data_IF_739054401851
#
_entry.id   IF_739054401851
#
_cell.length_a   1.000
_cell.length_b   1.000
_cell.length_c   1.000
_cell.angle_alpha   90.00
_cell.angle_beta   90.00
_cell.angle_gamma   90.00
#
_symmetry.space_group_name_H-M   'P 1'
#
loop_
_entity.id
_entity.type
_entity.pdbx_description
1 polymer ?
#
# COMPACT_ATOMS: atom_id res chain seq x y z
N UNK A 1 14.08 -8.80 15.68
CA UNK A 1 14.03 -7.62 14.60
C UNK A 1 12.78 -7.33 14.98
N UNK A 2 12.32 -6.37 14.77
CA UNK A 2 10.71 -5.82 14.40
C UNK A 2 10.54 -5.78 13.24
N UNK A 3 8.81 -6.34 13.18
CA UNK A 3 8.15 -6.54 12.20
C UNK A 3 7.29 -5.44 11.66
N UNK A 4 7.77 -4.81 10.39
CA UNK A 4 6.84 -3.57 10.00
C UNK A 4 5.87 -3.70 8.71
N UNK A 5 4.45 -3.73 8.83
CA UNK A 5 4.07 -3.85 7.47
C UNK A 5 3.85 -2.72 6.69
N UNK A 6 4.39 -2.86 5.23
CA UNK A 6 3.84 -1.71 4.18
C UNK A 6 2.57 -1.35 3.57
N UNK A 7 1.59 -1.26 4.16
CA UNK A 7 0.44 -1.47 2.95
C UNK A 7 0.25 -0.34 2.12
N UNK A 8 -0.24 -0.50 1.28
CA UNK A 8 -0.53 0.75 0.25
C UNK A 8 -1.01 0.24 -0.74
N UNK A 9 -0.77 1.48 -1.92
CA UNK A 9 -1.27 1.59 -2.96
C UNK A 9 0.13 1.48 -4.68
N UNK A 10 0.02 1.38 -5.48
CA UNK A 10 0.80 1.59 -6.68
C UNK A 10 2.51 2.43 -5.72
N UNK A 11 1.94 3.78 -4.98
CA UNK A 11 3.01 4.24 -4.92
C UNK A 11 4.55 3.05 -3.87
N UNK A 12 3.47 2.21 -3.04
CA UNK A 12 4.31 1.29 -2.04
C UNK A 12 4.59 0.61 -2.95
N UNK A 13 3.84 -0.61 -3.94
CA UNK A 13 4.18 -1.46 -5.00
C UNK A 13 5.46 -1.03 -5.79
N UNK A 14 5.29 0.23 -5.89
CA UNK A 14 6.45 0.51 -7.09
C UNK A 14 6.17 0.78 -8.16
N UNK A 15 5.23 1.79 -8.69
CA UNK A 15 4.25 1.34 -10.37
C UNK A 15 5.42 2.94 -10.68
N UNK A 16 6.06 2.75 -11.62
CA UNK A 16 6.87 3.70 -12.53
C UNK A 16 5.59 4.38 -13.20
N UNK A 17 5.30 5.63 -12.99
CA UNK A 17 4.35 6.57 -14.06
C UNK A 17 4.73 6.39 -15.24
N UNK A 18 3.91 6.43 -16.13
CA UNK A 18 3.79 6.25 -17.81
C UNK A 18 4.15 4.85 -18.47
N UNK A 19 5.01 3.82 -17.50
CA UNK A 19 4.93 2.92 -17.75
C UNK A 19 4.03 1.64 -17.24
N UNK A 20 4.99 0.30 -17.58
CA UNK A 20 3.67 -1.20 -17.15
C UNK A 20 5.12 -1.81 -16.31
N UNK A 21 6.01 -0.61 -15.64
CA UNK A 21 7.54 -1.33 -15.05
C UNK A 21 7.42 -0.98 -13.43
N UNK A 22 8.04 -1.72 -12.86
CA UNK A 22 7.85 -1.61 -11.40
C UNK A 22 9.47 -1.00 -11.19
N UNK A 23 9.15 -0.65 -10.21
CA UNK A 23 11.04 -0.02 -9.76
C UNK A 23 11.70 -1.10 -8.96
N UNK A 24 13.07 -1.17 -9.28
CA UNK A 24 14.23 -2.39 -8.72
C UNK A 24 13.80 -2.46 -7.01
N UNK A 25 13.80 -3.54 -6.73
CA UNK A 25 13.22 -3.85 -4.89
C UNK A 25 14.17 -2.48 -3.98
N UNK A 26 15.37 -2.23 -4.50
CA UNK A 26 15.91 -1.62 -3.79
C UNK A 26 15.67 0.01 -3.64
N UNK A 27 14.91 -0.14 -4.90
CA UNK A 27 14.25 1.41 -4.26
C UNK A 27 13.27 1.76 -4.26
N UNK A 28 12.28 0.89 -4.09
CA UNK A 28 10.96 0.98 -3.48
C UNK A 28 11.35 1.52 -1.90
N UNK A 29 9.88 2.28 -1.25
CA UNK A 29 10.27 2.85 -0.32
C UNK A 29 10.51 1.98 1.17
N UNK A 30 9.90 1.16 1.06
CA UNK A 30 9.69 -0.26 2.23
C UNK A 30 10.81 -0.57 2.20
N UNK A 31 11.54 -0.85 1.03
CA UNK A 31 12.87 -1.31 0.99
C UNK A 31 13.95 -0.73 1.46
N UNK A 32 13.73 0.72 0.94
CA UNK A 32 15.09 1.82 1.03
C UNK A 32 14.48 2.19 2.80
N UNK A 33 13.38 1.93 3.59
CA UNK A 33 12.79 1.95 4.76
C UNK A 33 14.24 0.79 5.43
N UNK A 34 13.66 -0.19 5.30
CA UNK A 34 14.36 -1.39 5.47
C UNK A 34 15.97 -1.01 5.84
N UNK A 35 16.66 -0.61 4.47
CA UNK A 35 17.99 -0.55 4.56
C UNK A 35 18.37 0.30 5.34
N UNK A 36 17.88 1.71 5.56
CA UNK A 36 17.89 2.61 6.32
C UNK A 36 17.73 2.69 8.13
N UNK A 37 17.15 1.15 8.52
CA UNK A 37 17.34 0.81 9.92
C UNK A 37 18.12 -0.43 9.80
N UNK A 38 18.93 -0.72 8.70
CA UNK A 38 20.32 -1.11 9.34
C UNK A 38 19.95 -2.71 9.55
N UNK A 39 19.16 -3.64 9.67
CA UNK A 39 18.40 -4.80 9.86
C UNK A 39 17.93 -5.03 11.30
N UNK A 40 17.52 -3.84 12.15
CA UNK A 40 17.00 -3.39 12.77
C UNK A 40 15.24 -3.91 12.98
N UNK A 41 14.56 -4.30 11.54
CA UNK A 41 13.35 -4.43 11.62
C UNK A 41 13.37 -5.01 10.02
N UNK A 42 12.10 -6.02 9.88
CA UNK A 42 12.12 -6.18 8.59
C UNK A 42 10.62 -5.81 8.45
N UNK A 43 10.85 -5.16 7.34
CA UNK A 43 9.51 -4.43 6.11
C UNK A 43 8.74 -4.94 5.16
N UNK A 44 7.97 -5.38 5.38
CA UNK A 44 6.95 -6.37 4.78
C UNK A 44 5.94 -5.57 3.50
N UNK A 45 6.26 -5.70 2.36
CA UNK A 45 5.70 -5.11 1.10
C UNK A 45 4.07 -5.80 0.97
N UNK A 46 3.27 -4.90 1.29
CA UNK A 46 2.14 -5.36 0.70
C UNK A 46 1.51 -3.76 -0.10
N UNK A 47 2.01 -3.85 -1.19
CA UNK A 47 1.64 -2.59 -2.36
C UNK A 47 0.28 -3.21 -3.13
N UNK A 48 -0.59 -2.53 -3.49
CA UNK A 48 -1.38 -3.01 -4.52
C UNK A 48 -1.59 -2.21 -5.74
N UNK A 49 -1.52 -2.02 -6.66
CA UNK A 49 -2.21 -0.93 -7.71
C UNK A 49 -3.81 -0.69 -7.53
N UNK A 50 -3.95 0.29 -7.73
CA UNK A 50 -5.11 0.99 -7.52
C UNK A 50 -6.14 0.87 -6.06
N UNK A 51 -5.53 0.36 -5.01
CA UNK A 51 -6.05 -0.31 -3.60
C UNK A 51 -6.45 1.09 -2.75
N UNK A 52 -7.82 1.17 -3.04
CA UNK A 52 -8.64 1.97 -1.90
C UNK A 52 -8.56 1.90 -0.88
N UNK A 53 -9.49 2.72 0.23
CA UNK A 53 -9.10 2.49 1.32
C UNK A 53 -10.76 1.97 1.88
N UNK A 54 -11.57 1.93 1.29
CA UNK A 54 -13.03 1.38 1.28
C UNK A 54 -13.87 0.83 0.42
N UNK A 55 -13.59 1.49 -1.11
CA UNK A 55 -14.33 1.29 -2.24
C UNK A 55 -14.11 0.44 -2.82
N UNK A 56 -15.02 -0.71 -3.16
CA UNK A 56 -15.06 -1.56 -4.56
C UNK A 56 -14.37 -1.07 -5.79
N UNK A 57 -13.87 -1.44 -6.63
CA UNK A 57 -13.58 -1.32 -7.83
C UNK A 57 -14.46 -2.24 -8.68
N UNK A 58 -15.50 -2.20 -9.57
CA UNK A 58 -16.00 -2.92 -10.07
C UNK A 58 -15.30 -3.41 -11.51
N UNK A 59 -14.14 -2.37 -12.15
CA UNK A 59 -13.67 -2.40 -13.34
C UNK A 59 -12.50 -3.48 -13.07
N UNK A 60 -12.70 -3.69 -12.18
CA UNK A 60 -11.23 -5.20 -11.89
C UNK A 60 -11.52 -6.13 -11.16
N UNK A 61 -10.93 -7.45 -11.83
CA UNK A 61 -11.13 -8.49 -11.23
C UNK A 61 -10.66 -8.61 -9.71
N UNK A 62 -9.75 -8.11 -9.38
CA UNK A 62 -9.37 -8.14 -8.20
C UNK A 62 -9.62 -7.46 -7.55
N UNK A 63 -9.91 -7.62 -6.07
CA UNK A 63 -10.47 -6.58 -4.84
C UNK A 63 -9.01 -5.97 -4.57
N UNK A 64 -9.85 -4.41 -5.27
CA UNK A 64 -8.65 -3.39 -4.37
C UNK A 64 -9.07 -2.51 -2.96
N UNK A 65 -10.13 -2.93 -2.51
CA UNK A 65 -10.55 -2.18 -1.54
C UNK A 65 -10.24 -3.05 -0.16
N UNK A 66 -9.46 -1.87 0.07
CA UNK A 66 -7.93 -2.13 1.34
C UNK A 66 -8.55 -2.48 2.50
N UNK A 67 -9.57 -2.22 2.95
CA UNK A 67 -10.61 -2.69 4.14
C UNK A 67 -10.74 -3.92 3.93
N UNK A 68 -10.96 -4.81 2.96
CA UNK A 68 -11.05 -5.87 3.05
C UNK A 68 -9.67 -6.87 2.82
N UNK A 69 -8.69 -6.44 2.79
CA UNK A 69 -7.43 -6.51 2.11
C UNK A 69 -6.41 -6.74 3.87
N UNK A 70 -6.62 -5.75 4.54
CA UNK A 70 -6.05 -5.52 5.34
C UNK A 70 -6.03 -6.24 7.16
N UNK A 71 -7.51 -7.35 7.17
CA UNK A 71 -7.56 -8.05 7.91
C UNK A 71 -6.84 -9.17 7.95
N UNK A 72 -6.79 -9.34 6.80
CA UNK A 72 -6.26 -10.98 6.63
C UNK A 72 -4.54 -10.49 6.36
N UNK A 73 -4.18 -9.51 5.92
CA UNK A 73 -2.14 -9.47 5.99
C UNK A 73 -2.23 -9.12 7.10
N UNK A 74 -3.10 -8.58 8.29
CA UNK A 74 -2.57 -8.47 9.88
C UNK A 74 -2.59 -9.83 10.30
N UNK A 75 -3.32 -10.37 9.96
CA UNK A 75 -3.83 -12.00 10.68
C UNK A 75 -2.54 -12.63 9.95
N UNK A 76 -1.96 -12.98 8.70
CA UNK A 76 -0.88 -13.14 7.94
C UNK A 76 0.34 -13.21 8.05
N UNK A 77 0.52 -11.77 8.58
CA UNK A 77 2.44 -11.25 9.10
C UNK A 77 2.48 -11.22 10.72
N UNK A 78 1.42 -11.47 10.95
CA UNK A 78 1.88 -10.98 12.95
C UNK A 78 2.46 -12.31 13.28
N UNK A 79 3.14 -11.95 14.42
CA UNK A 79 3.35 -10.59 15.27
C UNK A 79 4.13 -9.20 14.13
N UNK A 80 3.17 -8.43 13.92
CA UNK A 80 3.69 -6.91 14.01
C UNK A 80 4.03 -6.30 14.96
N UNK A 81 4.70 -5.09 15.16
CA UNK A 81 5.01 -3.93 15.67
C UNK A 81 5.17 -3.09 15.31
N UNK A 82 4.80 -2.74 14.10
CA UNK A 82 3.97 -1.13 13.26
C UNK A 82 3.32 -1.53 12.07
N UNK A 83 2.44 -0.93 11.41
CA UNK A 83 1.48 -1.10 10.22
C UNK A 83 1.92 0.80 10.00
N UNK A 84 2.36 0.62 9.05
CA UNK A 84 2.31 1.60 8.12
C UNK A 84 0.88 1.70 6.65
N UNK A 85 -0.07 2.57 6.61
CA UNK A 85 -0.81 2.64 5.95
C UNK A 85 -0.53 3.74 4.74
N UNK A 86 -0.23 3.72 3.38
CA UNK A 86 -0.59 4.79 2.45
C UNK A 86 -1.15 4.37 1.56
N UNK A 87 -2.63 5.09 1.50
CA UNK A 87 -3.77 5.22 1.18
C UNK A 87 -4.54 6.55 0.38
N UNK A 88 -5.32 6.43 -0.45
CA UNK A 88 -6.66 7.37 -0.42
C UNK A 88 -6.28 8.41 -1.88
N UNK A 89 -4.88 8.44 -2.58
CA UNK A 89 -4.99 8.65 -3.78
C UNK A 89 -6.34 7.92 -4.66
N UNK A 90 -6.42 7.15 -4.64
CA UNK A 90 -7.15 6.15 -5.53
C UNK A 90 -8.71 6.08 -5.23
N UNK A 91 -8.79 6.73 -3.78
CA UNK A 91 -10.71 6.87 -3.28
C UNK A 91 -10.97 8.14 -4.14
N UNK A 92 -10.56 8.75 -4.82
CA UNK A 92 -11.02 10.00 -5.60
C UNK A 92 -11.58 9.86 -6.65
N UNK A 93 -11.30 8.90 -7.12
CA UNK A 93 -12.27 8.24 -8.49
C UNK A 93 -13.18 7.66 -8.39
N UNK A 94 -13.93 7.14 -7.07
CA UNK A 94 -15.12 6.67 -6.53
C UNK A 94 -16.03 7.10 -5.93
N UNK A 95 -15.38 8.28 -5.39
CA UNK A 95 -16.23 9.44 -4.77
C UNK A 95 -16.30 10.25 -5.55
N UNK A 96 -17.63 10.35 -6.53
CA UNK A 96 -17.95 11.09 -6.93
C UNK A 96 -18.12 12.56 -6.90
N UNK A 97 -18.02 13.02 -5.42
CA UNK A 97 -18.51 14.41 -5.35
C UNK A 97 -16.75 14.58 -4.51
N UNK A 98 -15.94 14.04 -4.28
CA UNK A 98 -14.96 13.98 -3.73
C UNK A 98 -14.10 15.14 -3.86
N UNK A 99 -13.90 16.37 -3.15
CA UNK A 99 -13.17 17.75 -3.81
C UNK A 99 -11.74 17.44 -3.40
N UNK A 100 -10.41 17.89 -3.68
CA UNK A 100 -9.58 17.79 -2.83
C UNK A 100 -9.51 18.22 -1.81
N UNK A 101 -10.02 19.71 -1.32
CA UNK A 101 -10.56 19.54 0.07
C UNK A 101 -11.10 18.15 1.22
N UNK A 102 -12.14 17.64 0.63
CA UNK A 102 -12.36 16.84 1.21
C UNK A 102 -11.67 15.69 1.26
N UNK A 103 -11.00 15.39 0.59
CA UNK A 103 -10.63 14.17 0.30
C UNK A 103 -8.65 14.08 1.73
N UNK A 104 -9.06 15.32 2.09
CA UNK A 104 -8.07 15.16 3.25
C UNK A 104 -8.20 14.49 4.24
#
# INVERSE_FOLDING_TARGET
MKNILAFGDSLTWGFIAGTWERHPFDTRWPNVLAAGLGGKARVIEEGHNGRTTVFDDPTTLDDRNGAHALPILLSTHQPLDLVIIMLGTNDIKFSGRCRAFEAR
#
